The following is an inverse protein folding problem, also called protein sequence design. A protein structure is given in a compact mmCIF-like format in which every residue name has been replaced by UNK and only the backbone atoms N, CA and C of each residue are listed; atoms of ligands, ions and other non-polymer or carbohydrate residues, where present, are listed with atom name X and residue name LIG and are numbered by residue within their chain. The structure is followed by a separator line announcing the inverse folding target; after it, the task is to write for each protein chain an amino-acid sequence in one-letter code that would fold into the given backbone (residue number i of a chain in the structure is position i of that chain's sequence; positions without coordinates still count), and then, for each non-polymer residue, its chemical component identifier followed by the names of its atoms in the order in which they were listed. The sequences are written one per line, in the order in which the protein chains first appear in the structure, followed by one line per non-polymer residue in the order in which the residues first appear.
data_IF_361790543082
#
_entry.id   IF_361790543082
#
_cell.length_a   1.000
_cell.length_b   1.000
_cell.length_c   1.000
_cell.angle_alpha   90.00
_cell.angle_beta   90.00
_cell.angle_gamma   90.00
#
_symmetry.space_group_name_H-M   'P 1'
#
loop_
_entity.id
_entity.type
_entity.pdbx_description
1 polymer ?
#
# COMPACT_ATOMS: atom_id res chain seq x y z
N UNK A 1 0.26 -4.25 -10.17
CA UNK A 1 -0.20 -2.78 -9.51
C UNK A 1 -1.56 -3.46 -8.89
N UNK A 2 -2.16 -2.99 -7.58
CA UNK A 2 -3.42 -2.66 -7.01
C UNK A 2 -3.37 -1.01 -7.02
N UNK A 3 -4.81 -1.11 -7.56
CA UNK A 3 -5.41 0.45 -7.10
C UNK A 3 -6.46 0.45 -6.38
N UNK A 4 -6.51 1.88 -5.72
CA UNK A 4 -7.20 2.12 -4.23
C UNK A 4 -8.59 2.28 -4.60
N UNK A 5 -9.59 2.14 -3.67
CA UNK A 5 -10.77 1.54 -3.37
C UNK A 5 -11.78 2.54 -4.24
N UNK A 6 -10.81 3.81 -4.09
CA UNK A 6 -11.20 5.02 -4.89
C UNK A 6 -11.79 4.66 -6.53
N UNK A 7 -10.95 3.83 -7.13
CA UNK A 7 -10.69 3.50 -8.57
C UNK A 7 -12.09 2.33 -8.85
N UNK A 8 -12.95 2.26 -7.59
CA UNK A 8 -13.77 1.20 -8.15
C UNK A 8 -15.14 1.72 -9.03
N UNK A 9 -15.03 1.84 -10.76
CA UNK A 9 -15.68 2.12 -11.25
C UNK A 9 -15.93 1.05 -12.47
N UNK A 10 -17.26 0.23 -13.04
CA UNK A 10 -16.81 -1.03 -13.80
C UNK A 10 -16.71 -0.38 -15.77
N UNK A 11 -16.55 1.02 -16.20
CA UNK A 11 -16.08 1.70 -17.11
C UNK A 11 -14.51 1.56 -16.72
N UNK A 12 -13.68 1.61 -15.84
CA UNK A 12 -13.06 1.49 -15.71
C UNK A 12 -12.20 0.33 -15.60
N UNK A 13 -13.16 -0.82 -15.14
CA UNK A 13 -12.80 -2.22 -15.26
C UNK A 13 -12.87 -2.68 -16.64
N UNK A 14 -13.98 -2.03 -17.26
CA UNK A 14 -13.47 -2.40 -18.45
C UNK A 14 -12.95 -2.30 -19.59
N UNK A 15 -12.58 -0.67 -19.46
CA UNK A 15 -11.26 -0.29 -20.07
C UNK A 15 -10.09 -0.84 -19.61
N UNK A 16 -9.93 -1.35 -18.66
CA UNK A 16 -8.77 -2.34 -17.92
C UNK A 16 -8.58 -3.34 -18.88
N UNK A 17 -9.66 -4.20 -18.98
CA UNK A 17 -10.02 -5.37 -19.39
C UNK A 17 -9.80 -5.80 -21.40
N UNK A 18 -10.43 -4.19 -21.89
CA UNK A 18 -10.23 -3.94 -23.61
C UNK A 18 -8.65 -4.07 -23.77
N UNK A 19 -7.63 -3.44 -22.83
CA UNK A 19 -6.39 -3.62 -22.84
C UNK A 19 -5.48 -4.69 -22.28
N UNK A 20 -6.44 -5.73 -22.16
CA UNK A 20 -5.99 -7.00 -21.60
C UNK A 20 -5.21 -6.72 -20.41
N UNK A 21 -5.34 -5.86 -19.38
CA UNK A 21 -5.11 -5.31 -18.18
C UNK A 21 -6.01 -6.61 -17.47
N UNK A 22 -5.33 -6.93 -16.79
CA UNK A 22 -6.09 -7.38 -15.21
C UNK A 22 -6.14 -6.58 -14.13
N UNK A 23 -7.38 -6.28 -14.10
CA UNK A 23 -7.99 -4.88 -12.73
C UNK A 23 -8.07 -5.75 -11.92
N UNK A 24 -6.86 -5.37 -10.88
CA UNK A 24 -6.81 -5.59 -9.39
C UNK A 24 -6.76 -4.60 -8.39
N UNK A 25 -8.27 -4.32 -8.44
CA UNK A 25 -9.15 -3.54 -7.57
C UNK A 25 -9.75 -4.12 -6.62
N UNK A 26 -10.13 -3.02 -5.40
CA UNK A 26 -11.29 -3.74 -4.10
C UNK A 26 -12.34 -2.87 -4.63
N UNK A 27 -13.42 -3.77 -4.57
CA UNK A 27 -14.45 -3.12 -4.82
C UNK A 27 -15.28 -2.21 -3.57
N UNK A 28 -16.07 -1.62 -3.85
CA UNK A 28 -16.64 -0.44 -2.62
C UNK A 28 -17.97 -1.48 -2.40
N UNK A 29 -17.98 -1.45 -0.61
CA UNK A 29 -18.83 -1.95 0.25
C UNK A 29 -20.31 -2.09 -0.29
N UNK A 30 -21.02 -0.57 -1.13
CA UNK A 30 -22.16 -0.74 -1.92
C UNK A 30 -22.00 -1.37 -3.09
N UNK A 31 -21.22 -2.18 -3.29
CA UNK A 31 -20.75 -3.07 -5.02
C UNK A 31 -20.55 -4.36 -4.26
N UNK A 32 -19.99 -4.85 -3.53
CA UNK A 32 -19.53 -5.78 -3.29
C UNK A 32 -20.23 -7.33 -3.71
N UNK A 33 -21.41 -6.81 -4.17
CA UNK A 33 -22.29 -7.86 -5.05
C UNK A 33 -22.07 -8.27 -6.06
N UNK A 34 -20.80 -6.99 -6.55
CA UNK A 34 -20.93 -7.62 -8.59
C UNK A 34 -19.13 -8.24 -7.94
N UNK A 35 -18.33 -8.66 -7.06
CA UNK A 35 -17.20 -8.95 -6.86
C UNK A 35 -17.28 -10.72 -8.10
N UNK A 36 -16.09 -10.77 -8.94
CA UNK A 36 -15.69 -11.75 -9.36
C UNK A 36 -14.93 -12.42 -8.82
N UNK A 37 -15.02 -13.76 -8.97
CA UNK A 37 -13.85 -14.75 -8.30
C UNK A 37 -12.82 -14.44 -8.68
N UNK A 38 -12.10 -13.88 -9.81
CA UNK A 38 -10.61 -13.51 -10.33
C UNK A 38 -10.34 -12.59 -9.54
N UNK A 39 -11.32 -11.69 -9.18
CA UNK A 39 -11.03 -10.33 -8.16
C UNK A 39 -10.75 -10.54 -6.56
N UNK A 40 -11.66 -11.78 -6.15
CA UNK A 40 -11.12 -12.25 -5.34
C UNK A 40 -10.09 -12.87 -4.90
N UNK A 41 -9.44 -13.70 -5.86
CA UNK A 41 -7.99 -13.97 -5.94
C UNK A 41 -7.05 -13.28 -6.16
N UNK A 42 -7.40 -12.05 -6.75
CA UNK A 42 -6.42 -11.20 -6.84
C UNK A 42 -6.04 -9.73 -5.54
N UNK A 43 -7.47 -10.06 -4.57
CA UNK A 43 -7.34 -9.83 -3.70
C UNK A 43 -6.41 -9.53 -2.27
N UNK A 44 -5.32 -10.58 -2.81
CA UNK A 44 -4.37 -11.02 -1.98
C UNK A 44 -3.17 -10.52 -1.94
N UNK A 45 -2.96 -9.20 -3.23
CA UNK A 45 -2.30 -8.43 -3.69
C UNK A 45 -2.41 -7.27 -3.04
N UNK A 46 -4.02 -6.51 -2.95
CA UNK A 46 -4.17 -5.64 -2.30
C UNK A 46 -3.93 -5.91 -1.10
N UNK A 47 -3.71 -6.98 -0.05
CA UNK A 47 -3.56 -7.30 1.07
C UNK A 47 -2.38 -6.87 1.48
N UNK A 48 -1.40 -7.22 0.87
CA UNK A 48 0.05 -7.50 1.11
C UNK A 48 0.23 -5.74 0.72
N UNK A 49 -0.24 -5.39 0.07
CA UNK A 49 0.07 -3.13 -0.17
C UNK A 49 -0.05 -3.04 1.50
N UNK A 50 -0.90 -3.60 2.10
CA UNK A 50 -1.50 -2.56 3.79
C UNK A 50 -0.29 -2.59 4.57
N UNK A 51 0.67 -3.83 4.50
CA UNK A 51 2.10 -4.14 4.66
C UNK A 51 3.05 -3.54 5.32
N UNK A 52 3.15 -3.05 3.79
CA UNK A 52 3.98 -1.87 3.05
C UNK A 52 3.61 -0.34 3.36
N UNK A 53 2.16 -0.10 3.29
CA UNK A 53 1.82 1.17 3.30
C UNK A 53 1.53 1.70 4.90
N UNK A 54 1.23 0.32 5.86
CA UNK A 54 1.59 0.84 7.22
C UNK A 54 3.07 0.75 7.82
N UNK A 55 3.76 0.33 6.93
CA UNK A 55 5.23 0.29 7.13
C UNK A 55 5.83 1.82 6.85
N UNK A 56 5.55 2.60 6.11
CA UNK A 56 5.31 3.56 5.28
C UNK A 56 4.80 4.43 6.63
N UNK A 57 3.43 4.11 7.71
CA UNK A 57 3.04 5.62 8.21
C UNK A 57 3.64 5.03 9.80
N UNK A 58 4.43 4.19 9.96
CA UNK A 58 5.60 4.00 11.15
C UNK A 58 6.45 4.99 11.24
N UNK A 59 7.62 5.16 9.72
CA UNK A 59 8.74 5.64 8.88
C UNK A 59 7.85 7.22 9.01
N UNK A 60 6.53 7.55 8.66
CA UNK A 60 6.11 8.83 8.26
C UNK A 60 6.20 9.63 9.65
N UNK A 61 5.94 8.45 10.95
CA UNK A 61 5.74 9.44 12.59
C UNK A 61 7.39 10.11 12.54
N UNK A 62 8.31 10.02 11.82
CA UNK A 62 9.62 11.24 12.06
C UNK A 62 9.41 11.95 10.88
N UNK A 63 9.48 13.07 10.81
CA UNK A 63 8.95 14.52 9.97
C UNK A 63 10.45 14.11 9.58
N UNK A 64 11.52 13.72 9.24
CA UNK A 64 13.09 13.83 8.80
C UNK A 64 12.54 12.86 7.76
N UNK A 65 12.17 11.50 8.04
CA UNK A 65 12.00 10.67 6.71
C UNK A 65 11.02 11.02 6.38
N UNK A 66 9.71 11.16 6.68
CA UNK A 66 8.44 11.83 5.95
C UNK A 66 8.93 13.08 4.75
N UNK A 67 9.37 14.25 5.29
CA UNK A 67 10.17 15.06 4.55
C UNK A 67 11.29 15.22 3.88
N UNK A 68 11.66 13.82 3.47
CA UNK A 68 12.76 13.49 2.87
C UNK A 68 13.98 14.46 3.00
N UNK A 69 14.66 15.03 4.01
CA UNK A 69 15.38 15.82 4.52
C UNK A 69 16.95 15.63 4.30
N UNK A 70 17.21 14.57 3.66
CA UNK A 70 18.39 13.99 3.86
C UNK A 70 18.77 14.22 2.20
N UNK A 71 19.65 14.85 1.94
CA UNK A 71 20.82 14.88 0.59
C UNK A 71 20.75 13.92 0.07
N UNK A 72 21.60 13.01 0.90
CA UNK A 72 22.09 11.54 0.54
C UNK A 72 21.34 10.16 0.55
N UNK A 73 20.91 9.63 -0.48
CA UNK A 73 20.46 8.24 -0.41
C UNK A 73 20.85 7.41 0.36
N UNK A 74 21.93 7.33 1.09
CA UNK A 74 22.80 6.66 1.81
C UNK A 74 22.06 6.49 3.28
N UNK A 75 22.33 8.35 3.33
CA UNK A 75 22.11 9.01 4.76
C UNK A 75 20.57 8.67 5.23
N UNK A 76 19.71 8.74 4.00
CA UNK A 76 18.13 8.41 4.24
C UNK A 76 17.83 7.20 4.68
N UNK A 77 18.50 6.17 3.79
CA UNK A 77 18.66 4.56 4.49
C UNK A 77 19.12 4.40 5.62
N UNK A 78 20.38 4.82 6.22
CA UNK A 78 20.42 4.78 7.36
C UNK A 78 19.30 5.29 8.62
N UNK A 79 18.41 6.61 8.15
CA UNK A 79 17.19 6.94 9.19
C UNK A 79 16.34 6.07 8.99
N UNK A 80 15.75 5.69 7.65
CA UNK A 80 14.79 4.27 7.51
C UNK A 80 15.02 3.13 8.51
N UNK A 81 16.25 2.76 8.68
CA UNK A 81 17.39 1.62 9.40
C UNK A 81 16.79 1.79 11.18
N UNK A 82 17.17 3.24 11.39
CA UNK A 82 17.05 3.68 12.64
C UNK A 82 15.71 4.07 13.63
N UNK A 83 14.76 4.20 12.60
CA UNK A 83 13.13 4.38 12.80
C UNK A 83 12.91 2.70 12.72
N UNK A 84 13.20 1.97 11.89
CA UNK A 84 12.73 0.46 12.50
C UNK A 84 12.97 -0.19 13.73
N UNK A 85 14.23 0.51 14.02
CA UNK A 85 14.87 -0.18 15.36
C UNK A 85 14.05 0.51 16.48
N UNK A 86 14.24 1.68 16.77
CA UNK A 86 12.91 2.44 17.39
C UNK A 86 11.86 2.05 17.66
N UNK A 87 11.53 2.06 16.42
CA UNK A 87 9.88 1.14 16.59
C UNK A 87 10.14 -0.15 17.42
N UNK A 88 10.86 -0.91 16.88
CA UNK A 88 11.06 -2.61 17.48
C UNK A 88 11.39 -2.32 19.23
N UNK A 89 11.97 -1.57 19.65
CA UNK A 89 12.63 -1.67 20.67
C UNK A 89 11.31 -0.89 21.70
N UNK A 90 10.42 -0.09 21.24
CA UNK A 90 9.58 0.58 21.90
C UNK A 90 8.19 -0.65 21.88
N UNK A 91 8.38 -1.67 20.88
CA UNK A 91 7.43 -2.80 21.10
C UNK A 91 7.59 -3.88 21.94
N UNK A 92 9.32 -3.98 21.93
CA UNK A 92 10.03 -5.43 23.11
C UNK A 92 10.05 -4.42 24.19
N UNK A 93 9.77 -3.23 24.66
CA UNK A 93 10.44 -2.48 26.30
C UNK A 93 8.73 -2.53 26.84
N UNK A 94 7.98 -2.91 26.43
CA UNK A 94 6.42 -2.80 26.93
C UNK A 94 5.73 -4.69 27.08
#
# INVERSE_FOLDING_TARGET
MGADKGYDSDELRRGLKSRTIKPVLIRRDNNEKNITKLEIREKRYCCQRWKVERSFSWLNNNRRVDRFMEKKTSTYQGFCHLMFIKYYLKKLSK
#
